data_IF_316241020549
#
_entry.id   IF_316241020549
#
_cell.length_a   1.000
_cell.length_b   1.000
_cell.length_c   1.000
_cell.angle_alpha   90.00
_cell.angle_beta   90.00
_cell.angle_gamma   90.00
#
_symmetry.space_group_name_H-M   'P 1'
#
loop_
_entity.id
_entity.type
_entity.pdbx_description
1 polymer ?
#
# COMPACT_ATOMS: atom_id res chain seq x y z
N UNK A 1 -19.85 43.05 9.55
CA UNK A 1 -18.91 42.45 10.79
C UNK A 1 -18.39 41.28 10.02
N UNK A 2 -17.15 41.19 9.82
CA UNK A 2 -16.91 39.92 9.22
C UNK A 2 -16.40 38.51 9.75
N UNK A 3 -17.10 37.79 9.16
CA UNK A 3 -16.90 35.96 9.69
C UNK A 3 -16.09 35.15 8.36
N UNK A 4 -14.97 35.97 7.96
CA UNK A 4 -14.63 34.71 7.03
C UNK A 4 -14.00 33.38 7.53
N UNK A 5 -14.50 32.57 7.07
CA UNK A 5 -13.83 31.01 7.15
C UNK A 5 -14.32 30.01 6.09
N UNK A 6 -14.20 30.36 5.04
CA UNK A 6 -13.87 29.25 4.02
C UNK A 6 -13.17 28.01 4.56
N UNK A 7 -13.76 26.87 4.91
CA UNK A 7 -12.93 26.21 5.42
C UNK A 7 -13.62 24.66 4.21
N UNK A 8 -12.68 25.18 3.17
CA UNK A 8 -12.41 23.82 2.43
C UNK A 8 -11.52 22.96 3.40
N UNK A 9 -12.11 21.98 3.24
CA UNK A 9 -10.51 20.97 3.66
C UNK A 9 -10.36 20.24 2.51
N UNK A 10 -8.71 20.86 2.02
CA UNK A 10 -8.50 20.51 1.10
C UNK A 10 -8.49 18.98 0.82
N UNK A 11 -8.86 19.38 -0.88
CA UNK A 11 -8.61 18.27 -1.48
C UNK A 11 -7.23 18.11 -1.66
N UNK A 12 -6.43 17.29 -1.13
CA UNK A 12 -5.35 16.91 -0.88
C UNK A 12 -5.42 16.06 -2.34
N UNK A 13 -4.93 16.85 -3.23
CA UNK A 13 -4.14 16.71 -5.07
C UNK A 13 -3.03 15.62 -4.97
N UNK A 14 -3.19 14.46 -5.37
CA UNK A 14 -2.25 14.06 -5.28
C UNK A 14 -2.97 13.32 -6.92
N UNK A 15 -3.27 14.36 -8.31
CA UNK A 15 -3.78 14.36 -9.06
C UNK A 15 -2.12 13.64 -9.95
N UNK A 16 -1.42 12.49 -9.95
CA UNK A 16 -0.89 12.07 -10.92
C UNK A 16 -1.56 10.56 -11.57
N UNK A 17 -2.24 10.97 -12.70
CA UNK A 17 -2.92 10.28 -13.43
C UNK A 17 -1.79 9.21 -14.02
N UNK A 18 -0.88 8.23 -13.49
CA UNK A 18 -0.38 7.23 -14.39
C UNK A 18 -0.75 5.75 -13.61
N UNK A 19 -1.12 5.38 -14.92
CA UNK A 19 -2.01 3.44 -14.83
C UNK A 19 -2.42 3.27 -13.21
N UNK A 20 -3.66 3.09 -12.68
CA UNK A 20 -3.73 2.14 -11.47
C UNK A 20 -2.66 1.35 -10.92
N UNK A 21 -1.82 1.74 -10.20
CA UNK A 21 -0.34 1.35 -9.55
C UNK A 21 -1.24 0.35 -8.21
N UNK A 22 -0.85 -0.73 -8.42
CA UNK A 22 -0.68 -1.83 -7.49
C UNK A 22 -1.12 -1.10 -6.37
N UNK A 23 0.17 -0.09 -5.80
CA UNK A 23 0.03 0.44 -4.26
C UNK A 23 -1.47 1.27 -4.20
N UNK A 24 -2.03 1.77 -5.54
CA UNK A 24 -3.30 2.69 -5.37
C UNK A 24 -4.58 1.48 -4.92
N UNK A 25 -4.63 0.38 -6.04
CA UNK A 25 -5.44 -0.86 -5.59
C UNK A 25 -5.56 -1.18 -3.91
N UNK A 26 -3.87 -1.57 -3.89
CA UNK A 26 -4.03 -2.29 -2.34
C UNK A 26 -5.03 -1.16 -1.51
N UNK A 27 -4.39 0.21 -1.44
CA UNK A 27 -5.26 1.45 -0.75
C UNK A 27 -6.79 1.56 -0.93
N UNK A 28 -6.93 1.60 -1.79
CA UNK A 28 -8.69 1.14 -2.17
C UNK A 28 -9.20 0.23 -1.34
N UNK A 29 -8.57 -0.95 -1.65
CA UNK A 29 -9.28 -1.91 -1.11
C UNK A 29 -9.01 -2.38 0.54
N UNK A 30 -8.13 -1.59 1.07
CA UNK A 30 -7.60 -1.67 2.52
C UNK A 30 -8.58 -0.05 2.95
N UNK A 31 -9.40 0.63 2.16
CA UNK A 31 -10.08 2.02 2.57
C UNK A 31 -9.23 3.05 3.09
N UNK A 32 -8.09 3.44 2.54
CA UNK A 32 -6.60 4.13 2.94
C UNK A 32 -6.56 5.41 1.70
N UNK A 33 -6.22 6.65 1.93
CA UNK A 33 -6.73 7.42 1.88
C UNK A 33 -4.91 7.64 0.91
N UNK A 34 -4.03 7.35 1.88
CA UNK A 34 -2.94 7.42 1.37
C UNK A 34 -2.02 6.05 1.54
N UNK A 35 -1.02 6.16 0.86
CA UNK A 35 0.03 4.86 0.08
C UNK A 35 0.96 4.94 1.48
N UNK A 36 1.22 5.93 2.16
CA UNK A 36 2.40 5.89 3.24
C UNK A 36 1.16 4.87 4.11
N UNK A 37 -0.18 5.03 4.62
CA UNK A 37 -0.71 4.21 5.63
C UNK A 37 -0.56 3.05 5.61
N UNK A 38 -0.39 2.35 3.81
CA UNK A 38 -0.03 1.18 3.68
C UNK A 38 0.71 0.27 4.04
N UNK A 39 2.20 0.94 4.38
CA UNK A 39 3.19 0.92 5.71
C UNK A 39 2.78 0.67 7.23
N UNK A 40 2.13 1.16 7.46
CA UNK A 40 1.67 1.49 8.51
C UNK A 40 0.39 -0.19 8.64
N UNK A 41 -0.55 -0.26 8.27
CA UNK A 41 -1.48 -1.08 8.29
C UNK A 41 -0.95 -2.67 7.83
N UNK A 42 0.42 -2.67 7.00
CA UNK A 42 1.03 -3.82 6.98
C UNK A 42 1.78 -4.25 8.27
N UNK A 43 2.35 -3.27 8.91
CA UNK A 43 2.53 -3.36 10.09
C UNK A 43 1.71 -4.07 11.53
N UNK A 44 0.69 -3.85 10.87
CA UNK A 44 -0.34 -3.60 11.95
C UNK A 44 -1.40 -5.43 11.43
N UNK A 45 -0.78 -6.13 10.24
CA UNK A 45 -1.09 -7.58 9.76
C UNK A 45 -2.68 -7.13 9.19
N UNK A 46 -3.03 -5.74 8.88
CA UNK A 46 -4.54 -5.56 8.09
C UNK A 46 -4.23 -5.67 6.73
N UNK A 47 -2.83 -5.90 6.17
CA UNK A 47 -3.32 -5.65 4.53
C UNK A 47 -3.19 -7.30 3.98
N UNK A 48 -3.22 -8.34 4.80
CA UNK A 48 -3.56 -9.45 4.26
C UNK A 48 -5.19 -9.71 3.30
N UNK A 49 -5.43 -9.07 4.06
CA UNK A 49 -7.53 -9.20 3.19
C UNK A 49 -7.30 -8.33 1.77
N UNK A 50 -7.01 -7.18 2.23
CA UNK A 50 -6.89 -6.64 0.63
C UNK A 50 -6.10 -7.31 -0.24
N UNK A 51 -4.97 -7.44 -0.22
CA UNK A 51 -4.37 -8.49 -0.90
C UNK A 51 -4.38 -9.15 -1.45
N UNK A 52 -5.19 -10.19 -0.65
CA UNK A 52 -5.54 -11.18 -1.19
C UNK A 52 -6.95 -11.32 -1.87
N UNK A 53 -7.54 -10.28 -1.99
CA UNK A 53 -8.56 -10.06 -2.59
C UNK A 53 -7.73 -9.06 -4.45
N UNK A 54 -6.89 -8.85 -4.80
CA UNK A 54 -6.03 -8.72 -5.74
C UNK A 54 -5.70 -9.60 -6.52
N UNK A 55 -6.26 -9.77 -8.20
CA UNK A 55 -5.60 -11.15 -8.77
C UNK A 55 -4.16 -11.08 -8.99
N UNK A 56 -3.60 -11.66 -8.78
CA UNK A 56 -2.18 -12.41 -9.25
C UNK A 56 -2.00 -11.69 -10.94
N UNK A 57 -3.13 -12.05 -11.57
CA UNK A 57 -3.03 -11.74 -13.01
C UNK A 57 -3.52 -10.70 -13.53
N UNK A 58 -3.30 -9.69 -12.63
CA UNK A 58 -3.95 -8.47 -12.97
C UNK A 58 -2.62 -7.19 -12.87
N UNK A 59 -1.21 -7.94 -12.29
CA UNK A 59 0.24 -7.07 -12.11
C UNK A 59 1.16 -7.91 -12.56
N UNK A 60 2.01 -7.46 -13.39
CA UNK A 60 2.93 -8.46 -13.28
C UNK A 60 4.41 -8.35 -12.03
N UNK A 61 5.06 -9.23 -11.85
CA UNK A 61 5.75 -9.65 -10.99
C UNK A 61 6.57 -7.93 -10.55
N UNK A 62 6.97 -7.20 -11.44
CA UNK A 62 7.88 -5.78 -11.31
C UNK A 62 7.08 -4.98 -10.68
N UNK A 63 5.48 -4.66 -10.59
CA UNK A 63 4.62 -4.22 -9.91
C UNK A 63 4.50 -4.42 -8.71
N UNK A 64 4.33 -5.81 -8.60
CA UNK A 64 4.29 -6.28 -7.05
C UNK A 64 5.56 -6.10 -6.36
N UNK A 65 6.68 -6.44 -7.06
CA UNK A 65 7.85 -6.46 -6.29
C UNK A 65 8.16 -5.03 -6.11
N UNK A 66 8.02 -3.82 -6.87
CA UNK A 66 7.57 -2.15 -6.32
C UNK A 66 6.78 -1.84 -5.67
N UNK A 67 6.01 -2.51 -5.38
CA UNK A 67 4.91 -2.08 -3.74
C UNK A 67 5.23 -3.04 -2.67
N UNK A 68 6.10 -4.00 -2.97
CA UNK A 68 6.14 -4.90 -1.51
C UNK A 68 7.64 -4.03 -1.21
N UNK A 69 7.67 -3.49 -1.95
CA UNK A 69 9.27 -2.63 -1.48
C UNK A 69 8.82 -1.11 -1.18
N UNK A 70 7.88 -0.53 -1.58
CA UNK A 70 7.43 0.46 -0.86
C UNK A 70 6.54 0.41 0.32
N UNK A 71 5.51 -0.66 0.34
CA UNK A 71 4.53 -1.02 1.64
C UNK A 71 6.00 -1.67 2.54
N UNK A 72 6.57 -2.69 2.43
CA UNK A 72 7.66 -2.73 3.85
C UNK A 72 8.66 -2.08 3.84
N UNK A 73 9.07 -0.84 2.91
CA UNK A 73 10.50 -0.14 2.98
C UNK A 73 11.44 -1.22 2.89
N UNK A 74 11.60 -2.14 2.24
CA UNK A 74 12.53 -3.16 1.71
C UNK A 74 13.24 -3.09 0.36
N UNK A 75 14.30 -3.44 -0.12
CA UNK A 75 14.34 -3.26 -1.29
C UNK A 75 14.91 -4.74 -1.57
N UNK A 76 13.22 -5.42 -1.71
CA UNK A 76 13.20 -6.85 -2.18
C UNK A 76 12.91 -6.92 -3.92
N UNK A 77 13.29 -8.01 -4.16
CA UNK A 77 13.06 -8.64 -5.66
C UNK A 77 12.69 -9.93 -5.86
N UNK A 78 11.48 -10.12 -6.71
CA UNK A 78 10.54 -11.04 -6.53
C UNK A 78 10.63 -11.79 -7.79
N UNK A 79 10.65 -13.22 -7.85
CA UNK A 79 10.67 -13.86 -9.05
C UNK A 79 9.34 -14.19 -9.81
N UNK A 80 8.69 -13.93 -8.65
CA UNK A 80 7.26 -14.82 -9.36
C UNK A 80 5.98 -13.67 -8.04
N UNK A 81 4.92 -13.57 -8.82
CA UNK A 81 3.97 -12.33 -8.45
C UNK A 81 3.66 -13.36 -7.04
N UNK A 82 3.47 -14.68 -7.12
CA UNK A 82 2.80 -15.09 -6.10
C UNK A 82 3.45 -14.95 -4.91
N UNK A 83 5.10 -15.35 -5.09
CA UNK A 83 6.17 -14.86 -4.13
C UNK A 83 5.83 -13.81 -3.36
N UNK A 84 5.63 -12.38 -3.86
CA UNK A 84 5.41 -11.47 -3.72
C UNK A 84 4.59 -10.89 -2.74
N UNK A 85 2.93 -11.73 -3.46
CA UNK A 85 2.15 -11.43 -2.64
C UNK A 85 1.90 -12.19 -1.57
N UNK A 86 2.94 -13.30 -1.47
CA UNK A 86 2.54 -14.48 -0.44
C UNK A 86 3.74 -13.45 0.95
N UNK A 87 4.48 -12.96 0.51
CA UNK A 87 5.00 -12.33 1.45
C UNK A 87 4.33 -10.88 2.39
N UNK A 88 3.44 -10.40 1.29
CA UNK A 88 2.16 -9.33 1.79
C UNK A 88 1.41 -9.81 2.70
N UNK A 89 0.90 -11.50 2.12
CA UNK A 89 0.01 -12.05 3.33
C UNK A 89 0.80 -12.73 4.68
N UNK A 90 1.95 -13.37 4.51
CA UNK A 90 2.31 -13.76 5.65
C UNK A 90 3.19 -12.92 6.53
N UNK A 91 2.38 -13.34 7.77
CA UNK A 91 2.42 -11.99 9.10
C UNK A 91 4.21 -12.42 9.69
N UNK A 92 4.63 -13.00 9.23
CA UNK A 92 5.72 -13.58 10.16
C UNK A 92 6.90 -12.82 10.55
N UNK A 93 6.98 -11.16 9.55
CA UNK A 93 7.80 -10.79 9.66
C UNK A 93 8.21 -9.53 10.64
N UNK A 94 6.76 -9.57 11.17
CA UNK A 94 6.86 -8.56 12.89
C UNK A 94 7.51 -9.31 13.84
N UNK A 95 8.29 -10.44 13.70
CA UNK A 95 9.28 -10.71 15.09
C UNK A 95 10.51 -9.61 15.40
N UNK A 96 10.40 -8.26 15.25
CA UNK A 96 11.68 -8.36 16.17
C UNK A 96 12.35 -7.11 15.98
N UNK A 97 12.24 -6.46 14.76
CA UNK A 97 13.11 -4.77 15.14
C UNK A 97 12.20 -3.64 14.17
N UNK A 98 11.58 -3.17 15.49
CA UNK A 98 10.96 -1.60 15.34
C UNK A 98 11.97 -1.26 16.55
N UNK A 99 13.63 -0.92 16.10
CA UNK A 99 13.92 0.23 17.00
C UNK A 99 13.50 1.55 17.20
N UNK A 100 13.08 2.09 18.32
CA UNK A 100 12.72 3.10 18.65
C UNK A 100 13.24 3.34 20.15
#
# INVERSE_FOLDING_TARGET
MKKTRDVQPEGSGSATKRSESLLDLIAKEAHCDYLSDLHSLYLKGQLSAPVSRIAEDRFGVQQWTEAVSYITRRTLSFTSVQEAQQYLLVKDHTNGDFGL
#
